data_IF_121107028447
#
_entry.id   IF_121107028447
#
_cell.length_a   1.000
_cell.length_b   1.000
_cell.length_c   1.000
_cell.angle_alpha   90.00
_cell.angle_beta   90.00
_cell.angle_gamma   90.00
#
_symmetry.space_group_name_H-M   'P 1'
#
loop_
_entity.id
_entity.type
_entity.pdbx_description
1 polymer ?
#
# COMPACT_ATOMS: atom_id res chain seq x y z
N UNK A 1 12.88 19.38 -20.29
CA UNK A 1 14.24 18.87 -20.30
C UNK A 1 14.40 18.28 -18.95
N UNK A 2 14.29 19.49 -17.84
CA UNK A 2 14.77 18.79 -16.21
C UNK A 2 13.25 17.99 -16.11
N UNK A 3 11.82 19.41 -16.36
CA UNK A 3 10.91 19.34 -15.84
C UNK A 3 9.99 17.79 -16.40
N UNK A 4 10.97 17.06 -17.31
CA UNK A 4 9.89 16.68 -18.06
C UNK A 4 10.69 14.79 -17.76
N UNK A 5 11.64 14.79 -16.87
CA UNK A 5 12.53 13.99 -16.10
C UNK A 5 12.28 13.73 -14.96
N UNK A 6 12.02 14.94 -14.45
CA UNK A 6 11.06 14.47 -13.14
C UNK A 6 9.81 13.88 -12.90
N UNK A 7 8.92 14.74 -13.81
CA UNK A 7 7.61 14.08 -14.36
C UNK A 7 7.72 12.51 -14.36
N UNK A 8 8.56 12.15 -15.08
CA UNK A 8 8.66 10.60 -15.65
C UNK A 8 9.35 9.82 -14.44
N UNK A 9 10.18 10.55 -13.65
CA UNK A 9 10.75 10.03 -12.53
C UNK A 9 9.59 9.66 -11.23
N UNK A 10 8.73 10.38 -11.37
CA UNK A 10 7.67 10.66 -9.97
C UNK A 10 6.70 9.62 -10.49
N UNK A 11 5.92 9.92 -11.96
CA UNK A 11 5.35 8.62 -12.56
C UNK A 11 6.25 6.73 -12.07
N UNK A 12 7.42 7.13 -12.44
CA UNK A 12 7.54 5.52 -11.97
C UNK A 12 7.97 5.28 -10.83
N UNK A 13 8.29 6.29 -9.14
CA UNK A 13 7.55 6.52 -8.43
C UNK A 13 6.19 5.33 -7.95
N UNK A 14 5.52 6.45 -8.32
CA UNK A 14 4.09 6.30 -8.40
C UNK A 14 3.70 4.79 -8.51
N UNK A 15 4.31 4.28 -9.53
CA UNK A 15 3.73 2.78 -10.20
C UNK A 15 4.58 2.20 -8.83
N UNK A 16 5.51 2.18 -8.76
CA UNK A 16 6.74 1.38 -7.79
C UNK A 16 5.86 0.82 -6.17
N UNK A 17 5.35 2.43 -5.96
CA UNK A 17 4.56 2.00 -4.98
C UNK A 17 3.16 1.52 -4.93
N UNK A 18 2.66 1.81 -6.24
CA UNK A 18 1.12 0.54 -6.43
C UNK A 18 1.17 -0.40 -6.75
N UNK A 19 2.54 -0.91 -7.12
CA UNK A 19 3.08 -2.60 -7.36
C UNK A 19 3.07 -3.11 -6.25
N UNK A 20 4.16 -2.47 -5.18
CA UNK A 20 4.35 -3.36 -3.64
C UNK A 20 3.15 -2.85 -2.51
N UNK A 21 2.30 -1.62 -2.85
CA UNK A 21 0.73 -1.85 -1.98
C UNK A 21 0.22 -2.22 -2.50
N UNK A 22 -0.20 -2.90 -3.81
CA UNK A 22 -0.91 -4.69 -3.60
C UNK A 22 -0.47 -5.79 -4.04
N UNK A 23 0.73 -5.72 -4.25
CA UNK A 23 1.55 -7.16 -3.66
C UNK A 23 1.38 -7.30 -1.86
N UNK A 24 1.27 -6.27 -0.94
CA UNK A 24 1.45 -6.20 0.49
C UNK A 24 0.07 -6.69 0.86
N UNK A 25 -1.11 -6.51 0.20
CA UNK A 25 -2.50 -6.35 0.26
C UNK A 25 -2.69 -7.59 0.22
N UNK A 26 -2.13 -8.54 -1.06
CA UNK A 26 -2.37 -10.08 -1.48
C UNK A 26 -1.40 -10.89 -0.69
N UNK A 27 -0.16 -10.39 0.14
CA UNK A 27 0.25 -11.20 0.75
C UNK A 27 -0.42 -11.16 2.25
N UNK A 28 -1.17 -9.86 2.90
CA UNK A 28 -2.15 -10.01 3.73
C UNK A 28 -3.31 -10.66 3.91
N UNK A 29 -3.86 -10.99 2.45
CA UNK A 29 -5.21 -11.76 2.35
C UNK A 29 -4.52 -13.35 2.28
N UNK A 30 -3.51 -13.74 1.77
CA UNK A 30 -2.75 -15.38 1.73
C UNK A 30 -2.93 -15.66 3.37
N UNK A 31 -2.15 -15.07 3.77
CA UNK A 31 -1.64 -14.91 5.41
C UNK A 31 -3.15 -15.30 5.86
N UNK A 32 -3.78 -14.18 6.00
CA UNK A 32 -5.22 -14.21 7.03
C UNK A 32 -6.17 -15.34 6.02
N UNK A 33 -5.61 -15.97 4.60
CA UNK A 33 -6.75 -16.82 4.87
C UNK A 33 -6.24 -18.23 5.40
N UNK A 34 -4.63 -18.39 5.26
CA UNK A 34 -4.27 -19.51 5.45
C UNK A 34 -3.81 -19.87 7.28
N UNK A 35 -4.30 -18.20 8.12
CA UNK A 35 -4.91 -18.60 9.81
C UNK A 35 -5.55 -18.95 9.57
N UNK A 36 -7.03 -18.03 8.94
CA UNK A 36 -8.13 -18.95 9.40
C UNK A 36 -8.83 -20.25 8.78
N UNK A 37 -7.87 -20.39 8.05
CA UNK A 37 -8.42 -22.10 7.05
C UNK A 37 -8.13 -23.15 7.99
N UNK A 38 -7.44 -23.18 9.09
CA UNK A 38 -6.69 -24.27 10.06
C UNK A 38 -7.85 -24.77 10.96
N UNK A 39 -8.12 -26.17 10.41
CA UNK A 39 -9.00 -26.71 11.61
C UNK A 39 -9.25 -26.86 13.03
N UNK A 40 -7.94 -26.40 13.65
CA UNK A 40 -7.78 -26.24 14.89
C UNK A 40 -7.52 -25.24 16.04
N UNK A 41 -7.65 -23.69 14.24
CA UNK A 41 -7.59 -22.36 14.59
C UNK A 41 -9.04 -22.39 16.07
N UNK A 42 -9.04 -21.50 16.81
CA UNK A 42 -9.80 -21.29 17.98
C UNK A 42 -10.44 -20.09 17.28
N UNK A 43 -11.92 -20.25 17.60
CA UNK A 43 -13.10 -18.60 16.88
C UNK A 43 -12.04 -17.51 17.16
N UNK A 44 -11.56 -16.76 18.31
CA UNK A 44 -11.45 -16.40 18.76
C UNK A 44 -10.17 -15.73 18.23
N UNK A 45 -9.10 -16.47 17.50
CA UNK A 45 -7.59 -16.51 16.84
C UNK A 45 -8.12 -16.13 15.44
N UNK A 46 -9.09 -16.51 15.29
CA UNK A 46 -9.73 -15.93 13.41
C UNK A 46 -9.89 -15.11 13.55
N UNK A 47 -10.65 -14.59 14.54
CA UNK A 47 -11.45 -13.07 14.93
C UNK A 47 -10.69 -12.23 14.88
N UNK A 48 -9.56 -12.17 15.67
CA UNK A 48 -8.15 -11.47 15.74
C UNK A 48 -7.62 -11.20 14.59
N UNK A 49 -6.86 -12.34 13.71
CA UNK A 49 -6.15 -12.55 12.45
C UNK A 49 -7.31 -11.68 11.59
N UNK A 50 -8.63 -11.71 11.36
CA UNK A 50 -9.25 -10.88 10.18
C UNK A 50 -9.39 -9.35 10.69
N UNK A 51 -9.41 -9.27 11.75
CA UNK A 51 -9.39 -7.67 12.83
C UNK A 51 -7.89 -7.04 12.69
N UNK A 52 -6.97 -7.67 12.61
CA UNK A 52 -5.57 -7.51 12.21
C UNK A 52 -5.36 -6.97 10.95
N UNK A 53 -6.25 -8.11 10.18
CA UNK A 53 -5.68 -8.14 8.74
C UNK A 53 -6.84 -7.04 7.60
N UNK A 54 -7.87 -6.55 8.31
CA UNK A 54 -8.38 -5.15 8.16
C UNK A 54 -7.68 -3.98 8.39
N UNK A 55 -6.71 -3.53 9.51
CA UNK A 55 -6.42 -2.39 9.84
C UNK A 55 -4.74 -2.29 8.97
N UNK A 56 -3.78 -3.75 9.02
CA UNK A 56 -3.05 -3.68 7.65
C UNK A 56 -3.27 -3.01 6.60
N UNK A 57 -4.79 -3.80 6.20
CA UNK A 57 -5.49 -3.03 4.60
C UNK A 57 -5.49 -1.31 4.65
N UNK A 58 -5.91 -0.76 5.51
CA UNK A 58 -6.44 0.41 5.72
C UNK A 58 -5.27 1.05 5.86
N UNK A 59 -4.17 0.72 6.78
CA UNK A 59 -2.93 1.32 6.62
C UNK A 59 -2.48 1.44 5.62
N UNK A 60 -1.91 0.50 4.82
CA UNK A 60 -1.22 0.08 3.54
C UNK A 60 -2.03 1.28 2.29
N UNK A 61 -3.15 1.44 2.56
CA UNK A 61 -3.94 2.05 1.62
C UNK A 61 -3.79 3.64 1.86
N UNK A 62 -4.00 4.13 3.46
CA UNK A 62 -3.74 5.61 4.09
C UNK A 62 -2.38 6.15 2.97
N UNK A 63 -1.10 5.43 3.78
CA UNK A 63 0.14 5.58 3.54
C UNK A 63 0.90 5.48 2.02
N UNK A 64 -0.04 4.77 0.77
CA UNK A 64 0.04 4.73 -0.16
C UNK A 64 -0.76 5.97 -0.92
N UNK A 65 -1.63 6.16 -0.31
CA UNK A 65 -2.20 7.83 -0.65
C UNK A 65 -1.76 9.25 -0.26
N UNK A 66 -1.03 9.03 1.16
CA UNK A 66 -0.39 10.01 1.41
C UNK A 66 0.58 10.49 0.52
N UNK A 67 1.80 9.13 0.12
CA UNK A 67 3.07 8.97 -0.60
C UNK A 67 2.84 9.51 -1.85
N UNK A 68 1.54 9.15 -2.55
CA UNK A 68 1.26 9.67 -3.73
C UNK A 68 1.34 11.35 -3.74
N UNK A 69 0.50 11.48 -2.81
CA UNK A 69 0.18 12.78 -2.12
C UNK A 69 1.48 13.90 -2.69
N UNK A 70 2.04 13.18 -1.73
CA UNK A 70 3.72 13.69 -1.47
C UNK A 70 4.16 13.78 -2.79
N UNK A 71 4.54 12.89 -3.35
CA UNK A 71 5.48 13.17 -4.91
C UNK A 71 4.68 13.85 -5.42
N UNK A 72 3.15 13.58 -5.85
CA UNK A 72 2.65 15.22 -6.65
C UNK A 72 2.89 16.74 -6.03
N UNK A 73 2.98 17.06 -5.07
CA UNK A 73 3.38 17.85 -4.47
C UNK A 73 4.93 18.48 -4.40
N UNK A 74 5.37 17.98 -4.37
CA UNK A 74 7.08 17.75 -5.00
C UNK A 74 6.97 18.36 -6.12
N UNK A 75 6.59 17.57 -7.15
CA UNK A 75 6.70 17.71 -8.61
C UNK A 75 5.91 19.07 -8.66
N UNK A 76 5.16 19.56 -8.38
CA UNK A 76 4.27 20.98 -8.61
C UNK A 76 5.49 22.01 -8.26
N UNK A 77 5.75 21.86 -6.67
CA UNK A 77 6.18 22.63 -6.39
C UNK A 77 7.47 23.17 -7.39
N UNK A 78 8.10 21.84 -7.44
CA UNK A 78 9.54 21.99 -8.42
C UNK A 78 9.41 22.66 -9.66
N UNK A 79 7.92 22.67 -10.36
CA UNK A 79 7.44 23.35 -11.70
C UNK A 79 6.77 24.53 -11.46
N UNK A 80 6.56 24.91 -10.43
CA UNK A 80 6.37 26.75 -10.50
C UNK A 80 7.63 27.31 -9.61
N UNK A 81 8.52 27.30 -9.87
CA UNK A 81 9.91 28.03 -9.51
C UNK A 81 10.23 28.37 -11.29
#
# INVERSE_FOLDING_TARGET
>A
MEIDALNLLANKTKELIKNESAKSLIDIDNYTGMATGRSYAAHDDIQQAIEASRSAKDAISELKSAVIIEIDNIVKDATAQ
#
